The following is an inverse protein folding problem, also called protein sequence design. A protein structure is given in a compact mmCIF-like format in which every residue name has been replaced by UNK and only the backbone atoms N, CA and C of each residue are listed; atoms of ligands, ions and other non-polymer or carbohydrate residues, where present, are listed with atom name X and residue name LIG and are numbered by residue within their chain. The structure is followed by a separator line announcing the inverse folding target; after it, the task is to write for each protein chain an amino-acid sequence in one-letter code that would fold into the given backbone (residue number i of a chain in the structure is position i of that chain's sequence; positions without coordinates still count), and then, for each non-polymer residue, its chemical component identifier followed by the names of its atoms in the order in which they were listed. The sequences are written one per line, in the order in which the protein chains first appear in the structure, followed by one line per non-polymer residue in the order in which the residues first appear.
data_IF_361843188395
#
_entry.id   IF_361843188395
#
_cell.length_a   1.000
_cell.length_b   1.000
_cell.length_c   1.000
_cell.angle_alpha   90.00
_cell.angle_beta   90.00
_cell.angle_gamma   90.00
#
_symmetry.space_group_name_H-M   'P 1'
#
loop_
_entity.id
_entity.type
_entity.pdbx_description
1 polymer ?
#
# COMPACT_ATOMS: atom_id res chain seq x y z
N UNK A 1 14.12 -18.07 4.17
CA UNK A 1 14.04 -18.68 2.89
C UNK A 1 12.92 -18.89 2.20
N UNK A 2 13.51 -18.36 0.73
CA UNK A 2 12.62 -18.43 -0.42
C UNK A 2 13.30 -19.72 -1.00
N UNK A 3 11.99 -20.47 -1.73
CA UNK A 3 12.42 -21.92 -1.94
C UNK A 3 11.72 -21.48 -3.89
N UNK A 4 12.57 -20.90 -4.81
CA UNK A 4 11.85 -21.03 -5.62
C UNK A 4 11.87 -21.94 -6.46
N UNK A 5 10.29 -22.37 -7.39
CA UNK A 5 9.93 -23.62 -7.68
C UNK A 5 9.96 -23.23 -9.27
N UNK A 6 11.06 -23.62 -10.19
CA UNK A 6 9.91 -23.08 -11.70
C UNK A 6 11.24 -22.06 -12.02
N UNK A 7 10.99 -21.49 -13.17
CA UNK A 7 11.52 -20.42 -13.69
C UNK A 7 10.70 -19.14 -13.50
N UNK A 8 10.81 -18.78 -12.24
CA UNK A 8 9.97 -17.45 -11.40
C UNK A 8 10.33 -16.05 -12.00
N UNK A 9 9.79 -14.85 -12.13
CA UNK A 9 10.43 -13.43 -12.80
C UNK A 9 10.46 -12.84 -10.90
N UNK A 10 11.61 -12.35 -10.93
CA UNK A 10 11.34 -11.26 -9.86
C UNK A 10 12.14 -9.58 -9.94
N UNK A 11 11.16 -8.86 -9.37
CA UNK A 11 12.09 -7.98 -9.71
C UNK A 11 12.45 -7.64 -7.75
N UNK A 12 13.55 -6.80 -7.74
CA UNK A 12 13.87 -6.66 -6.72
C UNK A 12 13.99 -4.84 -6.18
N UNK A 13 13.51 -4.17 -5.21
CA UNK A 13 14.20 -2.91 -4.83
C UNK A 13 14.86 -2.68 -3.84
N UNK A 14 15.42 -1.98 -3.93
CA UNK A 14 16.82 -1.24 -2.51
C UNK A 14 16.05 0.39 -1.87
N UNK A 15 15.56 -0.24 -0.97
CA UNK A 15 15.18 1.25 -0.21
C UNK A 15 16.41 2.02 0.78
N UNK A 16 17.39 0.95 0.06
CA UNK A 16 18.82 2.45 0.86
C UNK A 16 19.54 1.73 2.00
N UNK A 17 18.82 0.65 2.60
CA UNK A 17 19.45 -0.32 3.80
C UNK A 17 19.13 -1.37 3.30
N UNK A 18 17.94 -2.10 2.99
CA UNK A 18 17.38 -3.60 2.59
C UNK A 18 16.94 -3.83 1.02
N UNK A 19 17.28 -4.90 0.37
CA UNK A 19 16.82 -5.17 -0.32
C UNK A 19 14.83 -5.95 -0.43
N UNK A 20 14.14 -5.27 -0.99
CA UNK A 20 12.74 -5.72 -1.00
C UNK A 20 12.49 -6.79 -2.25
N UNK A 21 11.88 -7.94 -1.87
CA UNK A 21 11.44 -8.44 -2.90
C UNK A 21 10.13 -8.72 -3.54
N UNK A 22 10.11 -8.64 -4.96
CA UNK A 22 8.63 -8.35 -5.45
C UNK A 22 8.37 -9.91 -6.10
N UNK A 23 7.94 -10.74 -6.00
CA UNK A 23 8.00 -11.68 -6.57
C UNK A 23 6.74 -11.57 -7.38
N UNK A 24 6.99 -12.13 -8.55
CA UNK A 24 5.56 -12.42 -9.61
C UNK A 24 5.21 -13.67 -9.21
N UNK A 25 4.66 -13.73 -7.91
CA UNK A 25 3.50 -14.57 -7.93
C UNK A 25 3.05 -15.49 -8.72
N UNK A 26 2.94 -16.49 -9.20
CA UNK A 26 2.54 -17.81 -9.98
C UNK A 26 1.02 -18.43 -8.80
N UNK A 27 -0.46 -17.93 -9.33
CA UNK A 27 -1.16 -19.03 -8.76
C UNK A 27 -1.11 -20.62 -9.90
N UNK A 28 -0.10 -21.39 -8.96
CA UNK A 28 -0.24 -22.72 -9.51
C UNK A 28 -1.31 -23.23 -9.28
N UNK A 29 -2.10 -23.62 -10.60
CA UNK A 29 -2.93 -24.93 -10.94
C UNK A 29 -1.90 -25.84 -10.76
N UNK A 30 -2.50 -27.13 -9.92
CA UNK A 30 -1.45 -28.26 -9.52
C UNK A 30 -1.11 -29.23 -10.39
N UNK A 31 -1.23 -28.88 -12.17
CA UNK A 31 -0.34 -29.82 -12.97
C UNK A 31 -0.10 -29.65 -14.18
N UNK A 32 0.38 -28.06 -13.84
CA UNK A 32 0.97 -27.59 -15.17
C UNK A 32 2.90 -27.68 -14.88
N UNK A 33 3.66 -28.72 -15.16
CA UNK A 33 4.87 -28.50 -14.85
C UNK A 33 6.17 -27.54 -15.91
N UNK A 34 5.03 -26.91 -16.79
CA UNK A 34 5.83 -26.57 -18.32
C UNK A 34 5.34 -24.69 -18.03
N UNK A 35 5.22 -24.38 -16.76
CA UNK A 35 4.83 -22.52 -17.17
C UNK A 35 6.18 -22.12 -17.24
N UNK A 36 6.33 -21.35 -17.68
CA UNK A 36 7.93 -19.76 -17.60
C UNK A 36 6.90 -18.84 -17.74
N UNK A 37 7.43 -17.57 -16.87
CA UNK A 37 7.80 -16.52 -17.05
C UNK A 37 8.69 -15.91 -16.79
N UNK A 38 9.20 -14.41 -17.75
CA UNK A 38 10.42 -14.17 -18.58
C UNK A 38 9.87 -12.58 -18.01
N UNK A 39 10.83 -12.17 -17.01
CA UNK A 39 10.94 -10.31 -17.39
C UNK A 39 11.67 -10.44 -18.40
N UNK A 40 11.75 -9.71 -19.03
CA UNK A 40 12.61 -8.88 -19.70
C UNK A 40 13.23 -7.93 -20.16
N UNK A 41 12.38 -6.67 -19.75
CA UNK A 41 12.85 -5.75 -19.24
C UNK A 41 12.09 -4.60 -18.16
N UNK A 42 12.92 -3.82 -17.46
CA UNK A 42 12.11 -3.19 -16.09
C UNK A 42 12.82 -1.85 -16.56
N UNK A 43 11.89 -1.05 -16.36
CA UNK A 43 12.59 0.47 -16.77
C UNK A 43 11.90 1.18 -15.22
N UNK A 44 12.37 2.21 -15.23
CA UNK A 44 11.81 3.33 -14.41
C UNK A 44 11.14 4.41 -14.82
N UNK A 45 10.34 5.33 -14.31
CA UNK A 45 9.70 6.64 -14.57
C UNK A 45 11.48 7.17 -14.29
N UNK A 46 11.30 8.75 -14.98
CA UNK A 46 12.15 9.67 -14.45
C UNK A 46 11.76 10.11 -13.30
N UNK A 47 10.78 9.88 -12.74
CA UNK A 47 10.36 10.29 -11.00
C UNK A 47 10.54 9.33 -10.35
N UNK A 48 11.07 8.22 -10.37
CA UNK A 48 11.24 6.79 -9.78
C UNK A 48 10.34 6.35 -9.26
N UNK A 49 8.86 7.32 -9.57
CA UNK A 49 7.96 6.43 -8.71
C UNK A 49 7.34 5.19 -9.28
N UNK A 50 7.54 4.71 -9.99
CA UNK A 50 7.00 3.91 -11.30
C UNK A 50 7.65 2.76 -11.82
N UNK A 51 7.40 1.59 -11.32
CA UNK A 51 9.16 0.54 -11.99
C UNK A 51 7.96 -0.08 -13.31
N UNK A 52 8.26 -0.49 -14.35
CA UNK A 52 7.34 -0.93 -15.32
C UNK A 52 8.33 -2.14 -15.79
N UNK A 53 7.61 -3.30 -15.53
CA UNK A 53 8.22 -4.76 -15.88
C UNK A 53 7.63 -5.30 -17.14
N UNK A 54 8.36 -5.14 -17.90
CA UNK A 54 8.03 -6.18 -19.53
C UNK A 54 8.23 -7.55 -19.30
N UNK A 55 7.43 -8.62 -19.78
CA UNK A 55 8.24 -9.70 -20.19
C UNK A 55 6.89 -10.67 -21.08
N UNK A 56 7.26 -12.50 -20.65
CA UNK A 56 6.18 -13.35 -20.94
C UNK A 56 5.54 -13.93 -20.27
N UNK A 57 4.52 -14.62 -20.61
CA UNK A 57 3.97 -15.66 -19.43
C UNK A 57 3.52 -16.63 -20.61
N UNK A 58 3.67 -17.64 -20.02
CA UNK A 58 2.74 -19.33 -20.84
C UNK A 58 1.69 -19.69 -19.52
N UNK A 59 0.44 -20.19 -20.19
CA UNK A 59 -0.46 -20.94 -19.43
C UNK A 59 -0.88 -20.40 -18.26
N UNK A 60 -1.68 -19.50 -17.70
CA UNK A 60 -1.99 -19.06 -16.18
C UNK A 60 -2.12 -18.04 -16.15
N UNK A 61 -2.50 -17.91 -14.56
CA UNK A 61 -3.21 -16.39 -13.97
C UNK A 61 -1.99 -16.27 -13.22
N UNK A 62 -1.43 -14.75 -13.53
CA UNK A 62 0.02 -14.61 -12.54
C UNK A 62 -0.64 -13.52 -12.03
N UNK A 63 0.06 -13.55 -10.76
CA UNK A 63 -0.35 -12.45 -9.35
C UNK A 63 0.64 -11.39 -9.34
N UNK A 64 0.59 -10.45 -9.59
CA UNK A 64 1.54 -9.24 -8.86
C UNK A 64 0.95 -8.81 -7.76
N UNK A 65 2.03 -8.66 -6.72
CA UNK A 65 1.77 -7.99 -5.50
C UNK A 65 0.69 -8.23 -5.05
N UNK A 66 -0.75 -9.36 -4.45
CA UNK A 66 -2.02 -9.38 -4.72
C UNK A 66 -3.05 -8.93 -5.37
N UNK A 67 -2.52 -8.54 -6.62
CA UNK A 67 -3.09 -8.34 -7.82
C UNK A 67 -3.38 -9.72 -8.74
N UNK A 68 -4.63 -9.75 -8.90
CA UNK A 68 -4.81 -11.04 -9.65
C UNK A 68 -4.86 -10.05 -10.98
N UNK A 69 -4.07 -10.36 -11.90
CA UNK A 69 -4.51 -10.82 -13.87
C UNK A 69 -4.88 -11.64 -14.04
N UNK A 70 -6.40 -11.77 -13.83
CA UNK A 70 -6.72 -13.04 -14.98
C UNK A 70 -6.87 -12.71 -16.43
N UNK A 71 -5.77 -13.40 -17.56
CA UNK A 71 -6.00 -13.07 -18.45
C UNK A 71 -6.58 -14.19 -19.04
N UNK A 72 -7.43 -13.99 -20.23
CA UNK A 72 -8.12 -15.02 -21.48
C UNK A 72 -6.72 -15.83 -21.20
N UNK A 73 -7.36 -17.69 -21.61
CA UNK A 73 -6.61 -18.81 -22.05
C UNK A 73 -6.05 -18.75 -23.60
N UNK A 74 -4.43 -18.14 -23.63
CA UNK A 74 -4.14 -17.82 -25.05
C UNK A 74 -3.33 -19.31 -24.88
N UNK A 75 -3.08 -19.79 -25.81
CA UNK A 75 -2.36 -21.09 -26.63
C UNK A 75 -0.68 -20.84 -26.66
N UNK A 76 -0.05 -19.35 -27.11
CA UNK A 76 0.82 -18.89 -26.63
C UNK A 76 1.48 -18.49 -26.06
N UNK A 77 2.76 -17.45 -26.11
CA UNK A 77 3.44 -16.57 -24.79
C UNK A 77 2.60 -15.02 -25.24
N UNK A 78 1.84 -14.68 -24.10
CA UNK A 78 1.39 -13.51 -24.39
C UNK A 78 2.27 -12.23 -23.65
N UNK A 79 2.59 -11.43 -24.02
CA UNK A 79 3.49 -9.79 -23.67
C UNK A 79 2.74 -9.69 -22.57
N UNK A 80 3.23 -8.83 -21.25
CA UNK A 80 2.85 -8.38 -20.69
C UNK A 80 3.40 -7.28 -20.24
N UNK A 81 2.76 -6.02 -19.42
CA UNK A 81 3.95 -5.06 -18.88
C UNK A 81 2.66 -4.47 -17.61
N UNK A 82 3.81 -4.88 -16.57
CA UNK A 82 3.38 -4.47 -15.33
C UNK A 82 3.55 -3.02 -14.56
N UNK A 83 2.67 -2.33 -14.30
CA UNK A 83 3.01 -1.15 -13.51
C UNK A 83 3.11 -1.50 -12.10
N UNK A 84 4.21 -1.06 -11.67
CA UNK A 84 4.37 -0.81 -9.89
C UNK A 84 4.55 0.27 -9.69
N UNK A 85 3.52 1.31 -8.86
CA UNK A 85 3.50 2.12 -8.30
C UNK A 85 3.90 2.66 -6.77
N UNK A 86 5.47 3.08 -6.23
CA UNK A 86 5.54 3.36 -5.33
C UNK A 86 5.18 4.68 -4.54
N UNK A 87 4.23 4.95 -4.63
CA UNK A 87 3.22 5.95 -4.17
C UNK A 87 2.76 5.54 -2.75
N UNK A 88 3.00 6.80 -2.21
CA UNK A 88 2.46 6.62 -0.22
C UNK A 88 0.99 6.26 -0.68
N UNK A 89 1.12 5.20 0.40
CA UNK A 89 -0.17 4.58 0.45
C UNK A 89 -1.28 4.87 1.53
N UNK A 90 -1.99 5.21 1.96
CA UNK A 90 -2.77 4.87 3.27
C UNK A 90 -3.49 3.65 3.68
N UNK A 91 -2.62 3.07 4.55
CA UNK A 91 -3.57 1.27 4.63
C UNK A 91 -4.85 1.93 5.88
N UNK A 92 -4.47 2.53 6.69
CA UNK A 92 -5.78 2.58 8.03
C UNK A 92 -7.16 3.26 7.10
N UNK A 93 -8.27 2.76 6.87
CA UNK A 93 -9.24 3.09 5.93
C UNK A 93 -10.39 4.09 6.89
N UNK A 94 -10.71 3.65 8.08
CA UNK A 94 -11.30 3.87 9.11
C UNK A 94 -10.60 4.05 10.32
N UNK A 95 -11.10 5.39 11.21
CA UNK A 95 -10.59 5.19 12.70
C UNK A 95 -12.07 4.62 13.46
N UNK A 96 -11.05 3.86 14.81
CA UNK A 96 -12.20 3.31 15.62
C UNK A 96 -12.88 4.14 16.83
N UNK A 97 -14.28 4.03 17.04
CA UNK A 97 -15.18 4.89 17.73
C UNK A 97 -14.45 5.19 19.03
N UNK A 98 -14.47 6.34 19.36
CA UNK A 98 -13.75 6.60 21.04
C UNK A 98 -15.26 6.56 21.72
N UNK A 99 -14.81 6.81 23.55
CA UNK A 99 -15.94 7.20 24.58
C UNK A 99 -15.48 8.61 24.92
N UNK A 100 -16.47 9.53 25.27
CA UNK A 100 -16.49 10.87 26.04
C UNK A 100 -15.55 10.60 27.14
N UNK A 101 -14.72 11.03 28.03
CA UNK A 101 -14.17 11.17 29.36
C UNK A 101 -13.20 9.89 28.92
N UNK A 102 -12.64 8.77 28.23
CA UNK A 102 -12.02 8.10 28.91
C UNK A 102 -10.81 8.21 27.10
N UNK A 103 -9.62 7.69 27.77
CA UNK A 103 -8.34 7.62 27.26
C UNK A 103 -8.47 6.80 25.37
N UNK A 104 -8.40 7.33 24.58
CA UNK A 104 -8.35 7.32 22.70
C UNK A 104 -7.23 7.37 22.39
N UNK A 105 -6.78 5.93 21.53
CA UNK A 105 -5.49 5.90 20.83
C UNK A 105 -5.80 5.40 19.98
N UNK A 106 -5.14 5.88 18.49
CA UNK A 106 -5.62 5.40 17.02
C UNK A 106 -4.13 5.19 16.26
N UNK A 107 -3.99 5.18 14.89
CA UNK A 107 -2.90 5.19 14.48
C UNK A 107 -3.38 5.19 12.83
N UNK A 108 -2.75 6.18 12.09
CA UNK A 108 -2.15 6.37 10.41
C UNK A 108 -1.42 5.25 10.22
N UNK A 109 -1.86 4.10 9.59
CA UNK A 109 -0.45 3.33 8.46
C UNK A 109 -0.23 3.58 7.22
N UNK A 110 0.70 4.02 7.10
CA UNK A 110 0.79 3.95 5.93
C UNK A 110 2.27 2.97 5.34
N UNK A 111 2.18 3.04 3.99
CA UNK A 111 3.00 2.46 2.75
C UNK A 111 3.81 2.84 2.04
N UNK A 112 4.69 2.21 1.79
CA UNK A 112 5.39 3.36 0.32
C UNK A 112 5.74 4.16 0.54
N UNK A 113 6.62 4.71 1.61
CA UNK A 113 7.18 5.64 2.11
C UNK A 113 8.65 5.93 1.87
N UNK A 114 8.72 7.05 0.85
CA UNK A 114 10.30 7.48 1.14
C UNK A 114 10.40 8.97 1.57
N UNK A 115 11.90 8.32 2.61
CA UNK A 115 12.04 9.21 3.94
C UNK A 115 11.12 9.53 4.59
N UNK A 116 11.09 11.01 4.95
CA UNK A 116 10.75 11.40 6.65
C UNK A 116 8.85 11.34 6.08
N UNK A 117 8.15 10.97 6.68
CA UNK A 117 5.92 11.12 6.76
C UNK A 117 6.02 12.14 7.30
N UNK A 118 5.24 12.74 6.95
CA UNK A 118 4.38 14.12 7.52
C UNK A 118 2.91 13.79 8.05
N UNK A 119 2.44 14.22 8.76
CA UNK A 119 0.84 13.98 8.85
C UNK A 119 0.69 15.72 9.55
N UNK A 120 -0.56 16.00 8.94
CA UNK A 120 -0.92 17.39 9.28
C UNK A 120 -2.95 17.66 8.57
N UNK A 121 -3.77 17.93 9.71
CA UNK A 121 -4.90 18.58 9.98
C UNK A 121 -5.72 19.50 8.81
N UNK A 122 -5.55 18.95 7.68
CA UNK A 122 -5.77 20.21 6.44
C UNK A 122 -7.81 20.84 6.17
N UNK A 123 -7.96 20.13 6.97
CA UNK A 123 -9.33 20.71 6.88
C UNK A 123 -10.46 20.04 8.10
N UNK A 124 -11.07 20.72 8.55
CA UNK A 124 -11.83 19.96 9.67
C UNK A 124 -10.92 20.65 11.26
N UNK A 125 -11.85 19.56 12.41
CA UNK A 125 -11.24 19.54 13.34
C UNK A 125 -11.27 18.15 14.27
N UNK A 126 -10.41 17.81 14.74
CA UNK A 126 -10.57 17.23 15.71
C UNK A 126 -11.49 17.23 16.76
N UNK A 127 -11.76 16.18 17.74
CA UNK A 127 -12.42 16.02 19.27
C UNK A 127 -11.58 17.42 20.00
N UNK A 128 -12.47 17.71 20.79
CA UNK A 128 -11.70 18.53 21.73
C UNK A 128 -11.06 18.20 22.91
N UNK A 129 -9.41 17.56 22.91
CA UNK A 129 -8.74 16.52 23.70
C UNK A 129 -8.28 15.60 23.16
N UNK A 130 -8.64 15.60 21.29
CA UNK A 130 -7.60 14.60 20.94
C UNK A 130 -6.58 15.52 20.09
N UNK A 131 -5.14 14.73 19.77
CA UNK A 131 -4.33 15.12 19.15
C UNK A 131 -3.73 14.16 18.14
N UNK A 132 -3.25 15.55 16.95
CA UNK A 132 -2.27 13.97 16.06
C UNK A 132 -1.32 14.81 16.05
N UNK A 133 -0.21 13.36 16.52
CA UNK A 133 1.22 13.33 16.37
C UNK A 133 2.09 13.63 15.30
N UNK A 134 3.11 13.88 15.18
CA UNK A 134 4.02 13.72 13.82
C UNK A 134 4.12 12.69 12.93
N UNK A 135 3.92 11.40 14.44
CA UNK A 135 3.93 9.68 13.45
C UNK A 135 2.62 9.15 13.26
N UNK A 136 1.43 10.21 13.20
CA UNK A 136 0.22 9.88 13.13
C UNK A 136 -0.76 9.32 13.84
N UNK A 137 -0.40 9.70 14.81
CA UNK A 137 -1.05 8.55 16.01
C UNK A 137 -2.04 9.75 16.65
N UNK A 138 -3.16 9.40 16.83
CA UNK A 138 -4.41 9.62 17.38
C UNK A 138 -4.33 10.17 19.14
N UNK A 139 -4.31 10.75 20.17
CA UNK A 139 -4.23 10.30 21.35
C UNK A 139 -4.82 11.65 21.89
N UNK A 140 -5.53 10.82 23.13
CA UNK A 140 -5.88 11.81 24.21
C UNK A 140 -7.17 11.40 25.01
N UNK A 141 -7.58 12.31 25.44
CA UNK A 141 -9.21 12.33 26.08
C UNK A 141 -10.23 12.89 25.53
N UNK A 142 -10.89 12.79 24.55
CA UNK A 142 -12.10 13.42 24.39
C UNK A 142 -13.10 14.18 24.96
N UNK A 143 -13.27 15.40 25.19
CA UNK A 143 -14.34 15.60 26.09
C UNK A 143 -15.90 15.71 25.88
N UNK A 144 -16.26 15.34 25.12
CA UNK A 144 -17.84 15.95 23.95
C UNK A 144 -18.03 14.69 23.15
N UNK A 145 -18.84 14.10 23.65
CA UNK A 145 -19.63 13.01 22.60
C UNK A 145 -19.72 14.15 21.15
N UNK A 146 -19.88 13.08 19.59
CA UNK A 146 -20.40 13.63 18.64
C UNK A 146 -19.06 12.80 17.45
N UNK A 147 -19.94 13.19 16.18
CA UNK A 147 -19.16 12.83 14.84
C UNK A 147 -17.74 14.64 14.34
N UNK A 148 -16.94 13.80 13.75
CA UNK A 148 -15.94 14.90 13.77
C UNK A 148 -15.45 14.42 12.74
N UNK A 149 -15.57 15.33 11.56
CA UNK A 149 -14.83 15.36 10.69
C UNK A 149 -13.87 15.77 10.00
N UNK A 150 -12.72 14.99 9.67
CA UNK A 150 -11.20 15.94 9.50
C UNK A 150 -10.58 15.54 7.84
N UNK A 151 -9.67 16.09 7.27
CA UNK A 151 -9.27 15.87 6.39
C UNK A 151 -7.53 15.66 6.89
N UNK A 152 -6.81 14.30 7.02
CA UNK A 152 -4.93 14.29 7.29
C UNK A 152 -4.73 14.70 5.78
N UNK A 153 -3.82 15.41 5.48
CA UNK A 153 -2.49 15.49 4.67
C UNK A 153 -1.42 14.66 5.11
N UNK A 154 -1.12 13.60 4.41
CA UNK A 154 -0.31 12.77 4.87
C UNK A 154 0.98 12.65 3.14
N UNK A 155 2.06 12.90 3.73
CA UNK A 155 3.33 13.54 2.94
C UNK A 155 4.78 12.61 3.26
N UNK A 156 5.07 12.29 2.28
CA UNK A 156 6.36 11.70 1.98
C UNK A 156 7.69 12.82 1.23
N UNK A 157 8.58 12.76 1.42
CA UNK A 157 9.59 13.36 0.36
C UNK A 157 9.28 13.44 -0.99
N UNK A 158 8.53 12.77 -1.62
CA UNK A 158 8.07 12.78 -2.82
C UNK A 158 6.86 12.62 -3.41
N UNK A 159 6.27 12.51 -2.41
CA UNK A 159 4.33 12.10 -2.80
C UNK A 159 3.71 12.80 -1.39
N UNK A 160 2.30 12.95 -1.49
CA UNK A 160 1.36 13.25 -0.98
C UNK A 160 0.08 13.01 -1.11
N UNK A 161 -0.38 12.55 -0.33
CA UNK A 161 -2.18 11.95 -0.33
C UNK A 161 -3.34 13.38 0.69
N UNK A 162 -4.24 13.26 0.60
CA UNK A 162 -5.23 13.65 1.68
C UNK A 162 -6.09 12.29 1.61
N UNK A 163 -6.53 12.73 3.04
CA UNK A 163 -7.75 11.43 3.29
C UNK A 163 -8.67 12.12 4.10
N UNK A 164 -9.66 11.53 4.28
CA UNK A 164 -11.17 12.25 4.96
C UNK A 164 -10.60 10.75 5.92
N UNK A 165 -11.23 11.52 7.44
CA UNK A 165 -11.88 10.62 8.72
C UNK A 165 -12.72 10.86 9.14
N UNK A 166 -13.47 10.74 9.46
CA UNK A 166 -14.47 10.74 10.58
C UNK A 166 -14.70 9.85 11.52
N UNK A 167 -13.98 10.75 13.06
CA UNK A 167 -13.73 9.89 14.38
C UNK A 167 -15.31 10.36 14.90
N UNK A 168 -15.84 9.24 15.30
CA UNK A 168 -17.24 8.94 16.16
C UNK A 168 -16.62 9.33 17.69
N UNK A 169 -17.39 9.75 18.61
CA UNK A 169 -17.10 9.75 20.10
C UNK A 169 -18.38 9.80 20.46
N UNK A 170 -18.43 8.20 21.30
CA UNK A 170 -19.88 7.72 22.13
C UNK A 170 -19.90 8.60 23.46
N UNK A 171 -21.10 9.16 23.50
CA UNK A 171 -21.33 9.31 25.11
C UNK A 171 -20.65 8.24 26.14
N UNK A 172 -19.87 8.54 27.39
CA UNK A 172 -19.59 7.36 28.17
C UNK A 172 -20.88 7.28 29.07
#
# INVERSE_FOLDING_TARGET
DYTFKGHDGYVAKYNGSTWELMQLEKTVTPDNANQHEVAWCVTMSPDYNKVYVTGYFNNGATVFDGASLTLPFVRDYDIYTVLYSYTLMVKTKTLEPGVANEPYYSNIVVDNVEGAVKFEIVSGALPDGITLSKDGAFAGTPTKNGSYTFIVKISDDVSSIQKEYTLVIKSG
#
